data_IF_671580183630
#
_entry.id   IF_671580183630
#
_cell.length_a   1.000
_cell.length_b   1.000
_cell.length_c   1.000
_cell.angle_alpha   90.00
_cell.angle_beta   90.00
_cell.angle_gamma   90.00
#
_symmetry.space_group_name_H-M   'P 1'
#
loop_
_entity.id
_entity.type
_entity.pdbx_description
1 polymer ?
#
# COMPACT_ATOMS: atom_id res chain seq x y z
N UNK A 1 -23.63 13.47 -68.85
CA UNK A 1 -23.06 14.48 -68.80
C UNK A 1 -23.60 15.72 -69.29
N UNK A 2 -24.48 16.62 -68.73
CA UNK A 2 -24.49 17.16 -66.86
C UNK A 2 -25.66 18.23 -67.09
N UNK A 3 -26.55 17.95 -66.54
CA UNK A 3 -27.40 19.67 -66.19
C UNK A 3 -28.08 19.26 -64.62
N UNK A 4 -27.99 19.71 -63.79
CA UNK A 4 -28.87 19.62 -62.44
C UNK A 4 -29.31 20.99 -62.63
N UNK A 5 -30.75 20.83 -62.30
CA UNK A 5 -31.05 21.97 -61.61
C UNK A 5 -32.82 21.00 -60.87
N UNK A 6 -33.22 20.70 -60.11
CA UNK A 6 -32.96 21.93 -58.81
C UNK A 6 -34.07 21.24 -57.03
N UNK A 7 -34.15 20.85 -56.37
CA UNK A 7 -34.76 21.51 -55.47
C UNK A 7 -35.89 20.58 -54.87
N UNK A 8 -35.86 19.98 -53.48
CA UNK A 8 -37.21 19.80 -52.51
C UNK A 8 -38.80 18.95 -53.14
N UNK A 9 -38.91 17.90 -52.63
CA UNK A 9 -38.59 17.72 -51.08
C UNK A 9 -40.01 16.38 -50.94
N UNK A 10 -39.60 15.66 -50.10
CA UNK A 10 -41.09 14.90 -49.00
C UNK A 10 -41.24 13.40 -49.64
N UNK A 11 -40.64 12.58 -48.56
CA UNK A 11 -41.71 11.17 -47.93
C UNK A 11 -41.10 10.05 -48.49
N UNK A 12 -40.21 9.51 -47.60
CA UNK A 12 -40.85 8.66 -46.31
C UNK A 12 -41.76 7.06 -47.83
N UNK A 13 -40.66 5.60 -47.17
CA UNK A 13 -41.14 4.35 -46.49
C UNK A 13 -40.24 3.93 -46.75
N UNK A 14 -39.44 3.54 -45.21
CA UNK A 14 -39.67 2.44 -44.20
C UNK A 14 -39.17 0.85 -44.88
N UNK A 15 -37.54 0.60 -45.16
CA UNK A 15 -37.18 -0.65 -44.93
C UNK A 15 -36.55 -0.86 -43.42
N UNK A 16 -37.12 -1.54 -42.81
CA UNK A 16 -37.49 -2.33 -41.69
C UNK A 16 -35.94 -3.18 -41.92
N UNK A 17 -34.89 -2.69 -41.40
CA UNK A 17 -33.79 -3.84 -41.45
C UNK A 17 -33.69 -4.17 -39.81
N UNK A 18 -34.10 -5.42 -39.48
CA UNK A 18 -34.10 -6.03 -38.25
C UNK A 18 -32.83 -5.76 -38.16
N UNK A 19 -31.88 -5.68 -36.90
CA UNK A 19 -30.99 -5.23 -36.45
C UNK A 19 -30.92 -6.84 -35.37
N UNK A 20 -30.21 -7.88 -36.19
CA UNK A 20 -30.27 -8.63 -35.10
C UNK A 20 -29.42 -8.77 -33.93
N UNK A 21 -29.78 -8.96 -33.05
CA UNK A 21 -28.10 -9.16 -31.74
C UNK A 21 -27.50 -10.03 -32.39
N UNK A 22 -26.06 -9.25 -33.04
CA UNK A 22 -25.37 -10.08 -32.93
C UNK A 22 -24.35 -10.35 -31.66
N UNK A 23 -24.49 -11.85 -31.47
CA UNK A 23 -23.31 -12.02 -30.15
C UNK A 23 -22.19 -11.58 -30.38
N UNK A 24 -21.05 -11.25 -29.79
CA UNK A 24 -19.98 -10.80 -29.81
C UNK A 24 -19.11 -11.39 -30.29
N UNK A 25 -19.13 -11.67 -31.69
CA UNK A 25 -18.00 -12.36 -32.46
C UNK A 25 -16.45 -11.66 -32.47
N UNK A 26 -15.58 -11.16 -31.20
CA UNK A 26 -14.56 -11.44 -30.91
C UNK A 26 -14.25 -11.44 -29.56
N UNK A 27 -13.25 -11.61 -28.64
CA UNK A 27 -12.86 -11.07 -27.38
C UNK A 27 -12.15 -9.25 -27.41
N UNK A 28 -11.77 -9.12 -28.68
CA UNK A 28 -11.37 -7.63 -28.88
C UNK A 28 -12.07 -6.59 -29.05
N UNK A 29 -13.16 -6.80 -29.37
CA UNK A 29 -14.33 -5.81 -30.03
C UNK A 29 -15.11 -5.30 -28.57
N UNK A 30 -14.86 -5.64 -27.50
CA UNK A 30 -15.58 -4.96 -26.60
C UNK A 30 -14.88 -4.31 -25.44
N UNK A 31 -13.61 -4.22 -25.62
CA UNK A 31 -13.14 -3.74 -24.70
C UNK A 31 -12.15 -2.13 -25.06
N UNK A 32 -11.99 -1.03 -24.28
CA UNK A 32 -11.90 0.23 -24.64
C UNK A 32 -9.61 -0.13 -24.64
N UNK A 33 -9.00 0.56 -25.06
CA UNK A 33 -8.04 0.81 -25.62
C UNK A 33 -7.11 1.86 -25.52
N UNK A 34 -6.27 2.02 -24.46
CA UNK A 34 -5.20 3.11 -25.05
C UNK A 34 -3.72 3.01 -24.99
N UNK A 35 -3.36 3.58 -25.79
CA UNK A 35 -1.53 3.51 -26.04
C UNK A 35 -1.17 4.21 -25.12
N UNK A 36 0.19 3.75 -24.95
CA UNK A 36 1.25 4.29 -24.40
C UNK A 36 2.22 4.96 -24.53
N UNK A 37 2.50 6.35 -24.20
CA UNK A 37 3.42 7.32 -24.56
C UNK A 37 4.59 6.89 -25.43
N UNK A 38 5.35 5.86 -25.16
CA UNK A 38 6.31 5.26 -26.33
C UNK A 38 5.67 4.62 -27.23
N UNK A 39 4.30 4.50 -27.64
CA UNK A 39 3.94 4.17 -28.68
C UNK A 39 3.94 2.55 -29.04
N UNK A 40 4.22 1.77 -27.91
CA UNK A 40 4.55 0.26 -28.36
C UNK A 40 3.86 -0.74 -27.45
N UNK A 41 3.12 -0.02 -26.53
CA UNK A 41 1.98 -0.90 -25.86
C UNK A 41 0.47 -0.82 -25.40
N UNK A 42 -0.25 -1.37 -25.77
CA UNK A 42 -1.54 -1.01 -24.98
C UNK A 42 -2.25 -0.79 -23.27
N UNK A 43 -2.84 -0.49 -22.84
CA UNK A 43 -3.74 -0.56 -21.41
C UNK A 43 -5.08 -0.87 -22.07
N UNK A 44 -5.80 -1.86 -21.07
CA UNK A 44 -7.04 -1.66 -21.13
C UNK A 44 -7.41 -0.70 -20.27
N UNK A 45 -8.81 0.28 -21.24
CA UNK A 45 -8.94 1.30 -20.28
C UNK A 45 -10.44 1.35 -19.89
N UNK A 46 -11.35 0.53 -20.19
CA UNK A 46 -12.86 0.37 -20.53
C UNK A 46 -13.20 -0.49 -20.45
N UNK A 47 -14.85 -0.67 -20.65
CA UNK A 47 -15.76 -1.86 -21.56
C UNK A 47 -15.61 -0.87 -22.73
N UNK A 48 -16.24 -1.25 -23.41
CA UNK A 48 -16.84 -0.80 -24.58
C UNK A 48 -18.26 -1.07 -24.69
N UNK A 49 -18.59 -0.98 -26.00
CA UNK A 49 -20.37 -1.44 -26.06
C UNK A 49 -21.01 -2.74 -25.64
N UNK A 50 -20.12 -3.51 -24.90
CA UNK A 50 -20.65 -4.72 -24.68
C UNK A 50 -20.96 -4.71 -22.95
N UNK A 51 -22.11 -5.33 -22.68
CA UNK A 51 -22.46 -5.65 -21.10
C UNK A 51 -22.21 -7.16 -21.23
N UNK A 52 -20.57 -7.70 -21.01
CA UNK A 52 -20.01 -9.01 -21.02
C UNK A 52 -19.72 -9.22 -19.72
N UNK A 53 -20.67 -10.58 -18.87
CA UNK A 53 -20.09 -10.92 -17.76
C UNK A 53 -18.60 -11.76 -17.59
N UNK A 54 -18.62 -11.78 -18.62
CA UNK A 54 -17.11 -12.66 -18.51
C UNK A 54 -15.98 -12.63 -19.76
N UNK A 55 -14.70 -11.96 -18.90
CA UNK A 55 -14.24 -10.79 -19.93
C UNK A 55 -12.77 -11.59 -20.04
N UNK A 56 -12.04 -12.11 -20.94
CA UNK A 56 -10.63 -12.26 -21.53
C UNK A 56 -10.07 -11.64 -21.62
N UNK A 57 -9.25 -10.74 -21.33
CA UNK A 57 -8.35 -9.50 -21.80
C UNK A 57 -7.34 -10.52 -22.64
N UNK A 58 -7.32 -9.75 -24.05
CA UNK A 58 -6.33 -10.29 -25.02
C UNK A 58 -4.57 -10.16 -24.59
N UNK A 59 -3.72 -10.76 -25.29
CA UNK A 59 -2.46 -10.41 -25.16
C UNK A 59 -1.41 -9.36 -26.11
N UNK A 60 -2.28 -9.18 -26.45
CA UNK A 60 -2.24 -8.67 -28.00
C UNK A 60 -3.59 -7.49 -28.16
N UNK A 61 -3.51 -6.24 -28.81
CA UNK A 61 -4.47 -5.65 -29.32
C UNK A 61 -3.84 -4.74 -30.95
N UNK A 62 -4.09 -4.76 -31.82
CA UNK A 62 -3.55 -4.60 -33.17
C UNK A 62 -1.86 -4.67 -33.35
N UNK A 63 -1.45 -5.32 -32.85
CA UNK A 63 -0.03 -6.22 -32.77
C UNK A 63 0.72 -5.51 -32.28
N UNK A 64 0.25 -4.93 -31.20
CA UNK A 64 1.01 -4.86 -29.93
C UNK A 64 0.49 -5.68 -28.60
N UNK A 65 1.67 -5.48 -27.46
CA UNK A 65 1.32 -6.25 -26.33
C UNK A 65 0.21 -5.53 -25.93
N UNK A 66 -0.70 -5.85 -24.97
CA UNK A 66 -1.42 -5.45 -23.71
C UNK A 66 -0.57 -5.53 -22.70
N UNK A 67 0.03 -4.63 -21.99
CA UNK A 67 0.34 -4.77 -20.86
C UNK A 67 0.03 -3.90 -19.37
N UNK A 68 -1.26 -3.46 -19.13
CA UNK A 68 -1.94 -3.12 -18.28
C UNK A 68 -3.02 -2.85 -18.48
N UNK A 69 -3.76 -2.96 -17.21
CA UNK A 69 -4.87 -2.48 -17.02
C UNK A 69 -5.57 -0.76 -16.16
N UNK A 70 -5.93 -0.18 -16.57
CA UNK A 70 -5.90 1.12 -16.41
C UNK A 70 -7.03 1.59 -15.19
N UNK A 71 -6.22 2.92 -14.71
CA UNK A 71 -7.15 3.43 -13.80
C UNK A 71 -8.59 3.60 -13.96
N UNK A 72 -9.22 3.06 -13.09
CA UNK A 72 -10.93 2.57 -12.88
C UNK A 72 -11.39 1.84 -14.69
N UNK A 73 -10.83 1.45 -15.30
CA UNK A 73 -11.00 0.36 -16.36
C UNK A 73 -12.52 -0.45 -16.07
N UNK A 74 -12.38 -0.79 -14.77
CA UNK A 74 -13.50 -1.61 -14.66
C UNK A 74 -14.47 -1.36 -13.53
N UNK A 75 -14.42 0.17 -13.53
CA UNK A 75 -14.81 0.81 -12.14
C UNK A 75 -16.58 0.97 -12.06
N UNK A 76 -17.40 -0.19 -11.49
CA UNK A 76 -18.59 0.19 -11.29
C UNK A 76 -19.29 -1.28 -12.13
N UNK A 77 -18.65 -2.18 -12.48
CA UNK A 77 -19.11 -2.60 -13.77
C UNK A 77 -19.99 -3.51 -13.16
N UNK A 78 -21.36 -3.49 -12.78
CA UNK A 78 -22.09 -4.21 -12.12
C UNK A 78 -22.35 -5.73 -12.39
N UNK A 79 -22.15 -5.95 -13.96
CA UNK A 79 -22.47 -7.22 -14.76
C UNK A 79 -21.12 -8.59 -14.78
N UNK A 80 -20.18 -7.70 -14.21
CA UNK A 80 -18.87 -8.25 -14.51
C UNK A 80 -19.14 -9.50 -13.44
N UNK A 81 -18.85 -10.75 -13.74
CA UNK A 81 -18.88 -11.83 -13.31
C UNK A 81 -17.28 -12.70 -12.93
N UNK A 82 -16.48 -12.64 -14.49
CA UNK A 82 -15.07 -13.29 -14.39
C UNK A 82 -14.12 -12.33 -15.20
N UNK A 83 -13.14 -12.40 -14.62
CA UNK A 83 -11.75 -11.61 -15.87
C UNK A 83 -10.44 -12.53 -15.83
N UNK A 84 -10.01 -12.64 -16.98
CA UNK A 84 -9.14 -13.38 -17.06
C UNK A 84 -7.98 -12.50 -17.68
N UNK A 85 -6.79 -12.00 -17.13
CA UNK A 85 -5.74 -11.40 -17.31
C UNK A 85 -4.33 -11.65 -17.61
N UNK A 86 -3.70 -11.60 -18.92
CA UNK A 86 -2.79 -12.72 -19.58
C UNK A 86 -1.43 -11.94 -18.91
N UNK A 87 -0.66 -12.96 -18.85
CA UNK A 87 0.97 -13.29 -18.38
C UNK A 87 1.58 -11.39 -19.04
N UNK A 88 1.34 -11.30 -20.41
CA UNK A 88 1.69 -9.75 -20.42
C UNK A 88 1.06 -8.56 -19.88
N UNK A 89 0.22 -8.85 -19.17
CA UNK A 89 0.07 -7.74 -18.42
C UNK A 89 1.42 -7.51 -17.33
N UNK A 90 1.56 -6.20 -16.42
CA UNK A 90 2.47 -6.36 -15.52
C UNK A 90 2.12 -5.01 -14.78
N UNK A 91 1.19 -4.38 -14.47
CA UNK A 91 0.21 -4.06 -13.80
C UNK A 91 -1.40 -3.07 -13.71
N UNK A 92 -1.88 -3.02 -13.13
CA UNK A 92 -3.30 -3.40 -12.26
C UNK A 92 -3.20 -1.89 -12.00
N UNK A 93 -4.11 -0.96 -12.59
CA UNK A 93 -4.24 0.22 -11.79
C UNK A 93 -5.27 0.25 -10.69
N UNK A 94 -5.14 1.83 -10.57
CA UNK A 94 -6.25 2.23 -9.40
C UNK A 94 -7.23 2.02 -9.58
N UNK A 95 -8.16 1.46 -8.49
CA UNK A 95 -9.50 1.53 -8.16
C UNK A 95 -10.00 0.24 -9.85
N UNK A 96 -9.32 0.00 -10.63
CA UNK A 96 -9.36 -0.52 -11.74
C UNK A 96 -10.48 -1.76 -11.91
N UNK A 97 -10.81 -2.31 -10.68
CA UNK A 97 -11.74 -3.00 -10.53
C UNK A 97 -13.27 -3.20 -9.72
N UNK A 98 -12.79 -1.34 -8.66
CA UNK A 98 -13.62 -0.78 -7.84
C UNK A 98 -15.32 -1.00 -8.18
N UNK A 99 -15.57 -1.14 -7.22
CA UNK A 99 -17.51 -1.52 -7.26
C UNK A 99 -17.78 -2.88 -7.89
N UNK A 100 -17.08 -3.88 -8.28
CA UNK A 100 -17.40 -4.36 -8.86
C UNK A 100 -18.37 -5.69 -8.37
N UNK A 101 -19.33 -5.80 -7.60
CA UNK A 101 -20.00 -6.50 -7.08
C UNK A 101 -20.01 -8.03 -6.90
N UNK A 102 -20.63 -8.22 -8.22
CA UNK A 102 -20.60 -9.64 -9.38
C UNK A 102 -19.64 -10.25 -9.87
N UNK A 103 -18.10 -9.44 -9.34
CA UNK A 103 -17.24 -10.13 -9.31
C UNK A 103 -16.58 -11.35 -8.64
N UNK A 104 -16.68 -12.72 -8.85
CA UNK A 104 -16.24 -14.12 -8.09
C UNK A 104 -15.03 -14.75 -8.66
N UNK A 105 -15.01 -14.32 -10.14
CA UNK A 105 -13.31 -15.36 -10.10
C UNK A 105 -12.77 -14.37 -10.96
N UNK A 106 -11.34 -13.60 -10.81
CA UNK A 106 -10.12 -13.51 -11.04
C UNK A 106 -9.22 -14.10 -11.40
N UNK A 107 -8.75 -14.33 -12.35
CA UNK A 107 -7.10 -14.68 -12.94
C UNK A 107 -6.46 -13.87 -12.99
N UNK A 108 -5.16 -13.69 -12.12
CA UNK A 108 -4.32 -12.96 -12.50
C UNK A 108 -2.55 -13.76 -13.46
N UNK A 109 -2.30 -13.29 -14.32
CA UNK A 109 -0.91 -13.20 -15.40
C UNK A 109 -0.05 -13.13 -14.16
N UNK A 110 0.85 -13.85 -14.84
CA UNK A 110 2.14 -14.58 -13.74
C UNK A 110 3.19 -12.86 -13.56
N UNK A 111 2.82 -12.24 -14.80
CA UNK A 111 3.92 -10.84 -14.76
C UNK A 111 3.31 -9.72 -14.20
N UNK A 112 2.09 -9.95 -13.42
CA UNK A 112 1.90 -8.60 -12.61
C UNK A 112 2.86 -8.40 -11.03
N UNK A 113 3.04 -7.18 -11.64
CA UNK A 113 4.57 -6.46 -10.19
C UNK A 113 3.45 -5.69 -9.51
N UNK A 114 2.29 -4.96 -9.00
CA UNK A 114 1.66 -4.39 -8.94
C UNK A 114 -0.13 -4.52 -8.83
N UNK A 115 -0.64 -4.16 -8.05
CA UNK A 115 -2.23 -3.95 -7.48
C UNK A 115 -2.19 -2.80 -6.67
N UNK A 116 -2.84 -2.06 -7.75
CA UNK A 116 -3.09 -0.73 -7.10
C UNK A 116 -4.00 -0.23 -5.97
N UNK A 117 -4.25 1.17 -5.67
CA UNK A 117 -4.88 1.25 -4.65
C UNK A 117 -6.24 1.16 -4.90
N UNK A 118 -7.41 0.57 -4.45
CA UNK A 118 -8.74 0.04 -3.92
C UNK A 118 -9.38 -0.13 -5.88
N UNK A 119 -8.14 -1.09 -5.95
CA UNK A 119 -8.06 -2.03 -7.54
C UNK A 119 -9.20 -3.00 -7.62
N UNK A 120 -9.56 -3.63 -6.40
CA UNK A 120 -10.80 -4.88 -6.02
C UNK A 120 -11.83 -3.96 -4.97
N UNK A 121 -11.48 -2.85 -4.51
CA UNK A 121 -12.75 -2.17 -3.06
C UNK A 121 -13.77 -3.00 -3.79
N UNK A 122 -14.86 -3.38 -2.84
CA UNK A 122 -16.23 -3.76 -2.74
C UNK A 122 -16.35 -4.39 -3.81
N UNK A 123 -15.47 -5.26 -4.56
CA UNK A 123 -15.63 -6.93 -5.04
C UNK A 123 -16.51 -7.94 -4.08
N UNK A 124 -17.78 -7.77 -3.78
CA UNK A 124 -18.12 -8.53 -3.05
C UNK A 124 -18.49 -9.77 -2.70
N UNK A 125 -18.50 -10.14 -4.28
CA UNK A 125 -18.42 -11.76 -4.59
C UNK A 125 -17.12 -12.08 -4.85
N UNK A 126 -16.50 -11.99 -4.43
CA UNK A 126 -15.04 -12.23 -5.09
C UNK A 126 -14.50 -13.45 -3.68
N UNK A 127 -14.83 -14.39 -3.94
CA UNK A 127 -14.71 -15.62 -3.13
C UNK A 127 -12.69 -15.97 -2.86
N UNK A 128 -12.39 -16.06 -3.88
CA UNK A 128 -10.93 -16.27 -3.84
C UNK A 128 -10.01 -15.49 -4.87
N UNK A 129 -8.98 -15.26 -4.97
CA UNK A 129 -7.70 -14.70 -5.25
C UNK A 129 -6.59 -15.45 -5.28
N UNK A 130 -5.98 -16.15 -6.31
CA UNK A 130 -4.34 -16.24 -6.43
C UNK A 130 -3.77 -14.64 -6.54
N UNK A 131 -2.47 -14.11 -6.16
CA UNK A 131 -1.82 -12.98 -6.48
C UNK A 131 -0.53 -13.83 -6.71
N UNK A 132 -0.23 -13.24 -7.79
CA UNK A 132 1.36 -13.78 -8.59
C UNK A 132 2.45 -13.67 -7.56
N UNK A 133 3.33 -14.75 -7.84
CA UNK A 133 4.50 -14.83 -6.85
C UNK A 133 5.50 -13.33 -7.60
N UNK A 134 5.37 -12.54 -8.66
CA UNK A 134 6.09 -11.35 -8.96
C UNK A 134 5.01 -9.90 -8.33
N UNK A 135 4.26 -10.16 -7.69
CA UNK A 135 3.71 -8.88 -6.80
C UNK A 135 4.51 -8.49 -5.99
N UNK A 136 5.19 -7.39 -5.97
CA UNK A 136 5.85 -6.10 -4.50
C UNK A 136 5.09 -6.03 -4.08
N UNK A 137 3.64 -5.48 -4.26
CA UNK A 137 3.12 -4.09 -3.47
C UNK A 137 1.76 -4.76 -3.63
N UNK A 138 0.72 -4.78 -2.38
CA UNK A 138 -0.48 -4.58 -2.62
C UNK A 138 -1.10 -3.31 -1.61
N UNK A 139 -1.73 -2.03 -2.93
CA UNK A 139 -1.82 -0.99 -2.68
C UNK A 139 -2.89 -0.84 -1.42
N UNK A 140 -2.82 0.42 -0.42
CA UNK A 140 -4.10 0.94 -0.45
C UNK A 140 -5.69 0.63 -0.44
N UNK A 141 -6.13 -0.33 0.00
CA UNK A 141 -7.57 -0.49 -0.17
C UNK A 141 -7.67 -1.41 -0.88
N UNK A 142 -6.72 -2.30 -1.42
CA UNK A 142 -6.63 -2.88 -2.69
C UNK A 142 -7.78 -3.70 -2.99
N UNK A 143 -7.72 -4.88 -1.58
CA UNK A 143 -8.93 -5.52 -1.03
C UNK A 143 -10.14 -5.20 -0.41
N UNK A 144 -10.48 -4.36 -0.08
CA UNK A 144 -10.92 -3.53 1.43
C UNK A 144 -12.85 -3.78 0.53
N UNK A 145 -13.63 -4.56 1.42
CA UNK A 145 -15.14 -5.14 1.38
C UNK A 145 -15.31 -5.93 0.20
N UNK A 146 -14.18 -6.87 0.06
CA UNK A 146 -14.10 -7.97 -0.18
C UNK A 146 -15.21 -9.01 0.64
N UNK A 147 -15.86 -8.74 0.97
CA UNK A 147 -16.40 -9.62 2.14
C UNK A 147 -17.00 -11.06 1.78
N UNK A 148 -17.01 -11.80 0.62
CA UNK A 148 -17.30 -12.99 0.40
C UNK A 148 -15.54 -13.54 0.48
N UNK A 149 -14.32 -13.38 0.63
CA UNK A 149 -12.83 -13.71 0.42
C UNK A 149 -12.99 -14.03 1.92
N UNK A 150 -12.56 -15.72 1.62
CA UNK A 150 -12.75 -15.89 2.30
C UNK A 150 -10.90 -16.78 3.40
N UNK A 151 -9.86 -16.78 2.22
CA UNK A 151 -8.56 -17.04 2.89
C UNK A 151 -7.50 -16.12 1.66
N UNK A 152 -6.59 -15.87 1.78
CA UNK A 152 -5.74 -15.37 0.86
C UNK A 152 -4.50 -15.70 1.14
N UNK A 153 -3.20 -15.46 0.12
CA UNK A 153 -2.18 -16.18 0.23
C UNK A 153 -1.33 -14.81 -0.10
N UNK A 154 -0.34 -14.22 0.44
CA UNK A 154 0.27 -13.20 0.05
C UNK A 154 1.40 -13.97 -0.33
N UNK A 155 2.19 -13.36 -1.51
CA UNK A 155 3.10 -14.02 -2.18
C UNK A 155 4.62 -13.34 -1.74
N UNK A 156 5.67 -14.18 -1.72
CA UNK A 156 6.86 -13.83 -0.73
C UNK A 156 7.58 -12.81 -1.63
N UNK A 157 6.97 -12.33 -2.71
CA UNK A 157 7.67 -11.01 -3.43
C UNK A 157 7.21 -9.59 -2.80
N UNK A 158 6.12 -9.81 -1.80
CA UNK A 158 5.28 -8.66 -1.26
C UNK A 158 5.87 -8.59 -0.11
N UNK A 159 6.49 -7.11 -0.19
CA UNK A 159 7.04 -6.48 1.21
C UNK A 159 5.97 -5.33 2.50
N UNK A 160 5.17 -5.06 1.37
CA UNK A 160 4.17 -3.96 1.83
C UNK A 160 2.66 -4.69 1.75
N UNK A 161 1.90 -4.77 2.49
CA UNK A 161 0.52 -4.82 2.57
C UNK A 161 0.04 -3.35 3.13
N UNK A 162 -0.53 -2.40 2.30
CA UNK A 162 -0.60 -0.86 3.24
C UNK A 162 -2.18 -0.98 3.67
N UNK A 163 -2.28 0.24 4.22
CA UNK A 163 -3.48 0.82 4.43
C UNK A 163 -4.43 0.34 4.37
N UNK A 164 -5.93 0.00 5.07
CA UNK A 164 -6.86 -0.85 4.69
C UNK A 164 -7.23 -1.72 4.04
N UNK A 165 -5.71 -2.55 3.30
CA UNK A 165 -5.93 -3.59 1.97
C UNK A 165 -6.62 -4.92 1.86
N UNK A 166 -7.73 -5.09 3.16
CA UNK A 166 -8.01 -6.14 3.48
C UNK A 166 -9.77 -5.37 4.47
N UNK A 167 -9.48 -4.11 4.64
CA UNK A 167 -10.35 -3.99 5.71
C UNK A 167 -11.88 -4.61 5.33
N UNK A 168 -12.68 -4.84 5.97
CA UNK A 168 -13.84 -5.03 5.91
C UNK A 168 -14.34 -6.21 5.10
N UNK A 169 -13.34 -7.50 4.69
CA UNK A 169 -13.16 -8.72 4.14
C UNK A 169 -13.48 -9.54 5.41
N UNK A 170 -15.29 -9.53 5.59
CA UNK A 170 -15.79 -9.94 6.99
C UNK A 170 -16.07 -11.40 6.79
N UNK A 171 -15.61 -12.16 5.86
CA UNK A 171 -15.70 -13.81 5.94
C UNK A 171 -14.19 -14.28 5.66
N UNK A 172 -13.45 -12.97 5.67
CA UNK A 172 -11.44 -13.47 5.90
C UNK A 172 -11.04 -14.15 6.96
N UNK A 173 -11.26 -15.43 6.90
CA UNK A 173 -10.55 -15.70 8.16
C UNK A 173 -9.23 -16.86 8.34
N UNK A 174 -8.53 -16.88 7.20
CA UNK A 174 -7.05 -17.28 6.95
C UNK A 174 -6.02 -16.36 5.71
N UNK A 175 -5.38 -16.26 6.47
CA UNK A 175 -4.43 -15.21 5.61
C UNK A 175 -2.54 -15.75 5.97
N UNK A 176 -2.11 -15.95 4.57
CA UNK A 176 -0.46 -16.20 4.56
C UNK A 176 0.21 -15.21 4.63
N UNK A 177 0.83 -14.85 5.69
CA UNK A 177 1.91 -13.57 5.53
C UNK A 177 3.30 -14.19 5.60
N UNK A 178 3.82 -13.96 4.49
CA UNK A 178 5.63 -14.40 4.65
C UNK A 178 6.33 -13.68 5.22
N UNK A 179 7.58 -13.61 5.39
CA UNK A 179 8.00 -13.04 6.44
C UNK A 179 9.14 -12.07 5.18
N UNK A 180 8.96 -11.80 4.26
CA UNK A 180 9.13 -10.96 3.03
C UNK A 180 8.70 -9.57 3.60
N UNK A 181 7.26 -9.99 4.01
CA UNK A 181 6.33 -8.54 4.46
C UNK A 181 6.97 -7.76 5.27
N UNK A 182 7.53 -6.75 5.12
CA UNK A 182 8.14 -5.27 6.22
C UNK A 182 7.05 -4.29 6.54
N UNK A 183 6.03 -4.41 6.11
CA UNK A 183 5.44 -3.21 6.70
C UNK A 183 3.48 -3.62 6.22
N UNK A 184 3.50 -3.93 7.62
CA UNK A 184 1.33 -3.99 7.64
C UNK A 184 0.72 -2.61 7.70
N UNK A 185 0.13 -1.98 6.97
CA UNK A 185 -0.22 -0.49 7.18
C UNK A 185 -1.62 -0.78 8.34
N UNK A 186 -2.08 0.52 9.06
CA UNK A 186 -3.36 0.53 9.87
C UNK A 186 -4.42 0.09 8.71
N UNK A 187 -5.21 -1.04 10.07
CA UNK A 187 -6.19 -1.50 9.78
C UNK A 187 -6.52 -1.98 8.81
N UNK A 188 -4.97 -2.61 7.85
CA UNK A 188 -5.14 -3.48 6.83
C UNK A 188 -6.61 -4.90 6.97
N UNK A 189 -6.31 -5.18 8.20
CA UNK A 189 -7.28 -6.72 8.61
C UNK A 189 -8.36 -6.05 9.85
N UNK A 190 -9.15 -4.62 9.30
CA UNK A 190 -10.16 -4.07 10.28
C UNK A 190 -10.93 -5.39 9.83
N UNK A 191 -11.94 -5.65 10.69
CA UNK A 191 -13.15 -6.40 10.82
C UNK A 191 -13.03 -7.75 9.58
N UNK A 192 -12.02 -7.71 9.78
CA UNK A 192 -11.35 -9.49 9.63
C UNK A 192 -11.73 -10.85 10.22
N UNK A 193 -12.49 -11.72 10.53
CA UNK A 193 -12.33 -12.52 11.49
C UNK A 193 -11.41 -13.36 11.74
N UNK A 194 -9.85 -12.64 11.70
CA UNK A 194 -8.85 -13.74 11.42
C UNK A 194 -8.66 -14.96 12.88
N UNK A 195 -8.27 -16.31 12.30
CA UNK A 195 -7.94 -17.27 13.31
C UNK A 195 -6.79 -16.58 13.61
N UNK A 196 -6.37 -15.99 14.97
CA UNK A 196 -5.38 -15.80 15.98
C UNK A 196 -4.57 -16.76 16.43
N UNK A 197 -3.53 -17.02 16.43
CA UNK A 197 -2.30 -18.08 17.53
C UNK A 197 -2.91 -16.80 18.97
N UNK A 198 -3.71 -17.67 19.85
CA UNK A 198 -3.91 -17.64 21.29
C UNK A 198 -2.89 -17.45 22.25
N UNK A 199 -1.79 -16.70 23.05
CA UNK A 199 -0.99 -16.74 23.83
C UNK A 199 -1.65 -16.10 25.21
N UNK A 200 -0.97 -16.01 26.55
CA UNK A 200 -1.36 -15.65 27.47
C UNK A 200 -1.40 -13.77 27.68
N UNK A 201 -0.42 -12.94 26.77
CA UNK A 201 -0.33 -12.01 26.73
C UNK A 201 -0.77 -11.34 25.48
N UNK A 202 -1.21 -12.00 24.45
CA UNK A 202 -1.65 -11.23 23.15
C UNK A 202 -2.06 -12.51 22.07
N UNK A 203 -2.81 -11.96 20.91
CA UNK A 203 -3.07 -12.47 19.94
C UNK A 203 -2.19 -12.32 19.08
N UNK A 204 -2.13 -13.39 18.07
CA UNK A 204 -0.65 -13.06 16.82
C UNK A 204 -1.95 -13.77 16.15
N UNK A 205 -0.58 -13.35 15.13
CA UNK A 205 -1.02 -13.93 13.10
C UNK A 205 0.48 -14.28 12.83
N UNK A 206 0.79 -15.71 12.63
CA UNK A 206 1.87 -16.10 12.02
C UNK A 206 1.24 -17.64 11.62
N UNK A 207 2.41 -17.79 10.53
CA UNK A 207 2.63 -19.49 10.46
C UNK A 207 3.01 -20.57 10.97
N UNK A 208 2.77 -21.53 10.99
CA UNK A 208 3.74 -22.82 12.41
C UNK A 208 4.75 -22.93 11.96
N UNK A 209 6.01 -22.19 11.64
CA UNK A 209 7.48 -21.89 11.81
C UNK A 209 7.75 -20.52 12.08
N UNK A 210 6.73 -19.42 12.16
CA UNK A 210 6.48 -18.51 13.35
C UNK A 210 5.09 -17.86 13.54
N UNK A 211 4.77 -18.44 14.35
CA UNK A 211 3.66 -18.16 14.93
C UNK A 211 2.93 -17.21 15.63
N UNK A 212 4.44 -16.21 15.78
CA UNK A 212 4.55 -14.75 16.76
C UNK A 212 4.66 -14.05 15.97
N UNK A 213 4.76 -14.13 14.47
CA UNK A 213 5.34 -13.12 13.34
C UNK A 213 4.53 -11.75 13.77
N UNK A 214 3.35 -11.03 13.60
CA UNK A 214 2.60 -10.10 14.14
C UNK A 214 1.38 -9.93 15.51
N UNK A 215 1.89 -9.30 16.20
CA UNK A 215 1.56 -9.01 17.58
C UNK A 215 0.41 -8.28 17.01
N UNK A 216 -1.30 -8.77 17.69
CA UNK A 216 -2.59 -7.95 16.70
C UNK A 216 -3.01 -7.15 17.83
N UNK A 217 -3.05 -7.88 18.59
CA UNK A 217 -3.69 -7.23 19.61
C UNK A 217 -3.56 -8.07 21.39
N UNK A 218 -3.61 -6.89 22.38
CA UNK A 218 -3.63 -7.09 23.71
C UNK A 218 -4.47 -8.55 24.04
N UNK A 219 -4.28 -9.70 24.88
CA UNK A 219 -5.47 -10.23 25.16
C UNK A 219 -6.32 -10.26 25.83
N UNK A 220 -6.04 -9.34 26.77
CA UNK A 220 -7.06 -8.14 27.52
C UNK A 220 -6.91 -6.78 27.76
N UNK A 221 -7.93 -5.84 28.03
CA UNK A 221 -7.29 -4.38 28.41
C UNK A 221 -6.84 -4.25 29.92
N UNK A 222 -6.87 -5.29 30.63
CA UNK A 222 -6.34 -5.19 31.84
C UNK A 222 -4.75 -5.79 32.42
N UNK A 223 -4.01 -6.35 31.28
CA UNK A 223 -2.99 -6.40 30.76
C UNK A 223 -2.24 -5.58 31.65
N UNK A 224 -1.38 -5.57 33.05
CA UNK A 224 -0.45 -4.86 33.79
C UNK A 224 1.14 -4.88 33.49
N UNK A 225 1.17 -6.10 32.48
CA UNK A 225 2.48 -6.19 31.73
C UNK A 225 2.81 -7.09 30.50
N UNK A 226 3.42 -6.93 30.10
CA UNK A 226 4.11 -7.80 28.40
C UNK A 226 5.20 -7.77 28.29
N UNK A 227 5.73 -9.08 27.98
CA UNK A 227 6.92 -9.43 27.35
C UNK A 227 6.28 -9.96 25.99
N UNK A 228 6.84 -9.29 25.20
CA UNK A 228 7.05 -9.74 23.44
C UNK A 228 7.31 -10.84 22.85
N UNK A 229 7.40 -11.82 22.31
CA UNK A 229 8.09 -13.26 22.15
C UNK A 229 9.46 -12.93 20.57
N UNK A 230 10.36 -13.45 21.55
CA UNK A 230 11.58 -12.97 20.59
C UNK A 230 11.57 -13.37 19.40
N UNK A 231 9.97 -14.06 18.68
CA UNK A 231 9.99 -14.27 17.63
C UNK A 231 9.14 -13.55 16.55
N UNK A 232 8.67 -12.44 17.11
CA UNK A 232 7.88 -11.24 17.02
C UNK A 232 8.57 -10.07 16.33
N UNK A 233 8.15 -9.90 14.61
CA UNK A 233 8.57 -9.06 14.04
C UNK A 233 7.90 -7.46 14.39
N UNK A 234 6.31 -7.78 14.18
CA UNK A 234 5.41 -6.71 13.76
C UNK A 234 4.81 -6.47 14.91
N UNK A 235 4.81 -5.20 15.53
CA UNK A 235 3.39 -4.92 17.24
C UNK A 235 2.61 -4.01 15.79
N UNK A 236 1.22 -4.18 15.34
CA UNK A 236 0.44 -4.13 14.76
C UNK A 236 0.06 -2.67 15.20
N UNK A 237 -0.53 -1.87 14.25
CA UNK A 237 -1.12 -0.39 14.56
C UNK A 237 -2.60 -1.02 15.91
N UNK A 238 -2.66 -0.17 16.91
CA UNK A 238 -3.45 0.01 18.32
C UNK A 238 -3.41 -1.52 18.88
N UNK A 239 -2.52 -2.01 19.05
CA UNK A 239 -2.48 -3.10 19.15
C UNK A 239 -3.06 -3.71 21.08
N UNK A 240 -2.54 -2.63 21.61
CA UNK A 240 -2.15 -2.50 22.99
C UNK A 240 -3.15 -1.01 23.23
N UNK A 241 -3.68 -0.66 22.20
CA UNK A 241 -4.79 0.40 22.40
C UNK A 241 -5.63 0.29 23.59
N UNK A 242 -5.81 1.45 24.97
CA UNK A 242 -6.57 1.05 25.87
C UNK A 242 -6.32 0.27 26.64
N UNK A 243 -5.34 -0.24 26.87
CA UNK A 243 -4.70 -1.39 27.84
C UNK A 243 -4.22 -0.49 29.22
N UNK A 244 -5.29 0.20 29.98
CA UNK A 244 -4.93 1.35 30.89
C UNK A 244 -4.73 0.73 32.32
N UNK A 245 -4.28 -0.33 31.85
CA UNK A 245 -3.29 -1.24 33.46
C UNK A 245 -1.77 -1.51 33.13
N UNK A 246 -1.08 -1.08 31.81
CA UNK A 246 -0.28 -1.50 30.93
C UNK A 246 0.68 -0.90 31.54
N UNK A 247 1.53 -0.72 32.46
CA UNK A 247 2.47 0.26 33.20
C UNK A 247 4.28 -0.45 32.45
N UNK A 248 4.31 -1.98 31.82
CA UNK A 248 5.64 -1.99 31.41
C UNK A 248 5.44 -2.86 30.47
N UNK A 249 6.14 -2.73 29.04
CA UNK A 249 6.56 -3.65 28.37
C UNK A 249 7.45 -4.14 27.67
N UNK A 250 8.30 -5.01 26.90
CA UNK A 250 9.57 -5.23 26.74
C UNK A 250 9.26 -5.85 25.48
N UNK A 251 10.28 -4.88 24.68
CA UNK A 251 10.37 -5.19 23.43
C UNK A 251 11.55 -5.70 23.16
N UNK A 252 11.80 -7.09 22.03
CA UNK A 252 12.70 -7.87 21.51
C UNK A 252 13.17 -7.15 20.50
N UNK A 253 14.88 -7.36 20.27
CA UNK A 253 15.50 -6.90 19.14
C UNK A 253 15.04 -7.65 17.97
N UNK A 254 14.04 -8.52 18.06
CA UNK A 254 13.67 -9.20 16.63
C UNK A 254 12.38 -8.03 15.76
N UNK A 255 11.92 -7.16 16.71
CA UNK A 255 10.80 -6.25 16.59
C UNK A 255 11.67 -5.54 15.29
N UNK A 256 11.07 -5.19 14.09
CA UNK A 256 11.62 -4.51 13.21
C UNK A 256 10.75 -2.77 13.01
N UNK A 257 9.24 -3.24 13.26
CA UNK A 257 8.16 -2.14 12.85
C UNK A 257 7.08 -2.51 14.32
N UNK A 258 6.67 -1.17 14.44
CA UNK A 258 5.55 -0.70 15.16
C UNK A 258 4.85 0.29 14.41
N UNK A 259 3.38 -0.38 14.60
CA UNK A 259 2.32 0.62 13.96
C UNK A 259 1.94 1.74 14.90
N UNK A 260 1.25 2.53 14.28
CA UNK A 260 0.50 3.68 14.75
C UNK A 260 -0.58 3.33 16.02
N UNK A 261 -0.40 4.39 17.30
CA UNK A 261 -1.14 3.90 18.71
C UNK A 261 -1.20 2.90 18.97
N UNK A 262 0.07 1.95 18.45
CA UNK A 262 -0.08 0.56 18.98
C UNK A 262 0.22 0.52 20.66
N UNK A 263 0.67 1.74 21.42
CA UNK A 263 0.37 1.79 22.57
C UNK A 263 -0.78 2.97 23.52
N UNK A 264 -1.39 3.54 22.50
CA UNK A 264 -2.35 4.75 22.74
C UNK A 264 -3.09 4.26 23.88
N UNK A 265 -2.96 5.22 24.90
CA UNK A 265 -3.89 5.71 26.68
C UNK A 265 -3.38 4.13 27.23
N UNK A 266 -1.75 3.84 26.88
CA UNK A 266 -1.10 2.81 27.88
C UNK A 266 -0.66 3.62 29.09
N UNK A 267 -0.80 3.80 30.43
CA UNK A 267 0.36 4.25 31.28
C UNK A 267 1.40 3.76 31.66
N UNK A 268 2.38 3.63 30.28
CA UNK A 268 3.60 2.94 30.31
C UNK A 268 4.73 3.59 30.78
N UNK A 269 5.82 3.28 31.44
CA UNK A 269 7.08 3.83 31.77
C UNK A 269 7.79 3.81 31.02
N UNK A 270 8.35 5.50 30.08
CA UNK A 270 9.09 5.42 29.15
C UNK A 270 10.59 5.89 29.16
N UNK A 271 11.70 5.09 28.79
CA UNK A 271 12.63 6.03 28.68
C UNK A 271 12.73 7.20 27.98
N UNK A 272 13.38 8.46 28.74
CA UNK A 272 13.51 9.38 28.10
C UNK A 272 14.81 10.02 27.50
N UNK A 273 14.79 10.53 25.92
CA UNK A 273 15.74 11.12 25.32
C UNK A 273 15.46 12.37 24.49
N UNK A 274 15.78 13.54 24.63
CA UNK A 274 15.39 14.86 23.56
C UNK A 274 14.12 14.29 23.44
N UNK A 275 13.53 15.26 23.85
CA UNK A 275 11.81 15.47 23.48
C UNK A 275 11.39 13.78 22.83
N UNK A 276 11.89 12.75 23.59
CA UNK A 276 11.44 11.83 22.74
C UNK A 276 11.24 10.56 24.01
N UNK A 277 10.05 9.41 23.51
CA UNK A 277 10.06 8.28 24.62
C UNK A 277 10.34 7.16 24.10
N UNK A 278 11.02 5.96 24.40
CA UNK A 278 11.22 4.96 24.02
C UNK A 278 11.23 3.80 25.10
N UNK A 279 11.30 2.07 24.45
CA UNK A 279 10.72 1.72 24.70
C UNK A 279 11.70 0.49 24.23
N UNK A 280 11.59 -0.51 24.79
CA UNK A 280 13.16 -1.66 24.33
C UNK A 280 13.28 -2.88 25.58
N UNK A 281 13.98 -3.05 26.02
CA UNK A 281 14.82 -4.10 26.67
C UNK A 281 15.49 -4.73 28.07
N UNK A 282 16.42 -4.70 28.23
CA UNK A 282 17.29 -4.84 29.54
C UNK A 282 18.62 -4.38 28.47
N UNK A 283 18.73 -5.29 27.51
CA UNK A 283 20.12 -4.82 26.53
C UNK A 283 19.77 -3.25 25.97
N UNK A 284 18.53 -2.94 25.52
CA UNK A 284 18.83 -2.04 24.56
C UNK A 284 17.57 -1.23 25.04
N UNK A 285 17.33 -0.15 26.27
CA UNK A 285 16.23 0.43 26.82
C UNK A 285 15.93 1.90 26.16
N UNK A 286 16.72 1.88 24.65
CA UNK A 286 16.35 3.05 23.56
C UNK A 286 15.74 2.03 22.14
N UNK A 287 15.80 1.06 22.32
CA UNK A 287 14.99 0.29 20.92
C UNK A 287 14.16 0.78 20.04
N UNK A 288 13.06 1.14 20.57
CA UNK A 288 11.99 1.74 19.69
C UNK A 288 11.98 2.93 20.43
N UNK A 289 11.75 4.41 19.46
CA UNK A 289 11.22 5.67 19.47
C UNK A 289 9.73 5.35 19.32
N UNK A 290 8.50 5.28 20.13
CA UNK A 290 7.62 5.25 19.92
C UNK A 290 6.69 6.41 20.05
N UNK A 291 6.90 8.00 20.38
CA UNK A 291 6.52 8.87 20.87
C UNK A 291 6.91 10.17 21.26
N UNK A 292 6.91 11.42 20.79
CA UNK A 292 7.45 12.68 21.16
C UNK A 292 6.32 13.37 22.16
N UNK A 293 7.07 13.86 22.91
CA UNK A 293 6.43 14.73 24.34
C UNK A 293 5.34 15.71 23.94
N UNK A 294 5.70 16.17 22.50
CA UNK A 294 4.42 16.83 22.09
C UNK A 294 4.68 17.22 20.73
N UNK A 295 3.89 17.63 20.00
CA UNK A 295 3.72 18.26 18.23
C UNK A 295 4.41 19.13 17.76
N UNK A 296 4.77 19.80 18.82
CA UNK A 296 5.29 21.54 18.78
C UNK A 296 6.69 21.37 19.12
N UNK A 297 7.53 20.24 19.13
CA UNK A 297 8.83 20.11 19.14
C UNK A 297 9.35 20.81 17.86
N UNK A 298 10.56 21.36 17.97
CA UNK A 298 11.21 21.75 16.85
C UNK A 298 12.72 21.41 16.65
N UNK A 299 13.10 20.17 17.20
CA UNK A 299 14.21 20.13 17.28
C UNK A 299 14.50 18.53 18.08
N UNK A 300 14.23 17.29 17.76
CA UNK A 300 14.96 15.95 18.35
C UNK A 300 16.22 15.10 18.20
N UNK A 301 16.75 15.15 18.71
CA UNK A 301 17.93 14.19 18.60
C UNK A 301 17.53 12.56 18.82
N UNK A 302 17.63 11.91 17.76
CA UNK A 302 16.94 10.60 18.10
C UNK A 302 18.21 10.43 18.50
N UNK A 303 18.14 8.88 19.79
CA UNK A 303 18.63 8.32 20.21
C UNK A 303 20.12 6.94 19.52
N UNK A 304 21.19 7.36 19.39
CA UNK A 304 22.20 6.20 18.60
C UNK A 304 21.59 4.63 18.51
N UNK A 305 21.50 4.23 19.76
CA UNK A 305 20.62 2.89 20.04
C UNK A 305 19.20 2.77 19.34
N UNK A 306 18.59 3.48 19.05
CA UNK A 306 17.36 3.48 18.15
C UNK A 306 17.64 2.27 17.28
N UNK A 307 16.79 1.24 16.71
CA UNK A 307 16.65 0.72 15.67
C UNK A 307 15.27 0.47 14.99
N UNK A 308 14.12 1.52 15.66
CA UNK A 308 12.74 1.56 15.55
C UNK A 308 12.16 2.66 15.44
N UNK A 309 11.95 3.36 14.60
CA UNK A 309 11.26 4.71 14.62
C UNK A 309 10.04 4.40 14.27
N UNK A 310 8.79 4.08 15.72
CA UNK A 310 7.88 3.82 15.04
C UNK A 310 6.76 4.99 14.28
N UNK A 311 5.92 4.08 13.16
CA UNK A 311 4.98 5.05 12.46
C UNK A 311 4.17 6.05 13.34
N UNK A 312 4.28 7.21 12.21
CA UNK A 312 3.49 8.46 12.65
C UNK A 312 3.85 9.03 13.48
N UNK A 313 5.37 8.71 14.01
CA UNK A 313 6.00 9.33 15.66
C UNK A 313 6.14 11.12 15.93
N UNK A 314 6.39 11.17 13.98
CA UNK A 314 7.04 12.78 14.17
C UNK A 314 6.06 13.65 13.25
N UNK A 315 4.69 13.05 13.27
CA UNK A 315 3.83 13.59 12.10
C UNK A 315 3.04 14.69 12.84
N UNK A 316 2.64 15.81 12.10
CA UNK A 316 2.42 16.92 12.37
C UNK A 316 3.53 17.51 13.20
N UNK A 317 5.08 17.46 13.20
CA UNK A 317 5.73 17.76 14.09
C UNK A 317 6.34 19.23 13.11
N UNK A 318 6.98 20.05 14.00
CA UNK A 318 7.26 21.48 13.93
C UNK A 318 8.83 21.27 13.71
N UNK A 319 9.48 20.38 13.53
CA UNK A 319 10.89 19.80 13.11
C UNK A 319 10.92 20.76 11.83
N UNK A 320 12.84 21.45 12.77
CA UNK A 320 13.48 21.69 10.90
C UNK A 320 14.89 20.77 10.77
N UNK A 321 14.84 20.14 11.62
CA UNK A 321 15.89 19.03 10.97
C UNK A 321 15.67 17.89 11.58
N UNK A 322 16.35 16.52 10.99
CA UNK A 322 16.63 15.17 11.93
C UNK A 322 17.49 14.41 11.28
N UNK A 323 18.10 13.76 12.31
CA UNK A 323 19.13 12.68 11.69
C UNK A 323 18.91 11.39 11.90
N UNK A 324 18.46 10.47 11.29
CA UNK A 324 18.36 8.96 11.35
C UNK A 324 19.47 8.72 12.17
N UNK A 325 19.27 7.80 13.24
CA UNK A 325 20.84 6.85 13.18
C UNK A 325 21.47 5.60 13.25
N UNK A 326 22.48 5.28 12.70
CA UNK A 326 22.94 4.33 12.30
C UNK A 326 22.23 2.67 12.69
N UNK A 327 21.70 1.89 11.68
CA UNK A 327 21.15 0.96 12.47
C UNK A 327 19.76 0.57 12.85
N UNK A 328 19.26 2.15 12.36
CA UNK A 328 17.78 1.65 11.82
C UNK A 328 17.69 1.49 10.06
N UNK A 329 17.04 0.29 10.03
CA UNK A 329 16.85 0.06 8.70
C UNK A 329 15.60 0.18 8.15
N UNK A 330 14.85 0.74 8.30
CA UNK A 330 13.69 1.37 7.97
C UNK A 330 12.73 3.13 8.38
N UNK A 331 12.77 3.52 7.62
CA UNK A 331 11.63 4.84 8.32
C UNK A 331 10.00 4.18 7.59
N UNK A 332 9.48 4.15 9.20
CA UNK A 332 8.08 3.83 8.84
C UNK A 332 7.05 5.10 7.87
N UNK A 333 5.62 4.13 7.45
CA UNK A 333 4.73 4.68 6.61
C UNK A 333 4.48 6.26 7.73
N UNK A 334 4.33 7.69 7.27
CA UNK A 334 3.88 8.75 7.66
C UNK A 334 4.69 8.68 8.68
N UNK A 335 6.07 8.82 8.87
CA UNK A 335 7.13 8.93 10.53
C UNK A 335 7.03 10.43 9.95
N UNK A 336 7.36 11.20 9.10
CA UNK A 336 7.78 12.97 9.06
C UNK A 336 6.47 13.19 8.30
N UNK A 337 5.38 12.62 7.95
CA UNK A 337 4.24 13.42 7.79
C UNK A 337 3.38 14.82 8.01
N UNK A 338 3.53 15.23 6.83
CA UNK A 338 2.93 16.97 7.55
C UNK A 338 3.58 17.51 8.41
N UNK A 339 5.22 17.17 8.48
CA UNK A 339 6.44 18.25 9.04
C UNK A 339 6.67 19.28 8.24
N UNK A 340 5.80 20.24 8.48
CA UNK A 340 5.52 21.62 6.75
C UNK A 340 7.06 22.64 7.39
N UNK A 341 7.73 22.29 8.59
CA UNK A 341 8.94 23.05 8.72
C UNK A 341 10.12 22.17 8.26
N UNK A 342 10.00 21.37 8.38
CA UNK A 342 11.14 19.69 8.13
C UNK A 342 11.83 20.59 6.77
N UNK A 343 13.13 20.64 7.06
CA UNK A 343 14.00 21.39 5.43
C UNK A 343 15.11 20.74 5.50
N UNK A 344 15.87 19.77 6.33
CA UNK A 344 16.52 19.00 6.32
C UNK A 344 16.59 17.59 6.79
N UNK A 345 16.68 16.42 6.35
CA UNK A 345 16.92 15.25 6.93
C UNK A 345 18.45 14.51 6.34
N UNK A 346 19.17 13.47 7.67
CA UNK A 346 19.95 12.96 7.46
C UNK A 346 19.90 11.49 7.57
N UNK A 347 19.93 10.49 6.47
CA UNK A 347 19.63 9.11 6.07
C UNK A 347 20.74 8.31 6.20
N UNK A 348 20.66 7.72 6.81
CA UNK A 348 22.25 6.70 7.08
C UNK A 348 22.13 5.43 5.88
N UNK A 349 22.91 4.67 5.63
CA UNK A 349 23.14 3.98 4.29
C UNK A 349 22.23 3.16 5.08
N UNK A 350 22.13 1.95 6.46
CA UNK A 350 21.65 1.43 7.00
C UNK A 350 20.22 1.62 7.00
N UNK A 351 19.39 2.55 6.08
CA UNK A 351 17.86 2.51 5.93
C UNK A 351 18.06 2.12 4.14
N UNK A 352 17.57 0.54 4.32
CA UNK A 352 17.10 -0.04 3.35
C UNK A 352 15.70 -0.04 2.39
N UNK A 353 14.60 1.08 3.44
CA UNK A 353 13.08 0.89 2.01
C UNK A 353 12.98 2.52 3.17
N UNK A 354 11.85 3.05 2.65
CA UNK A 354 11.08 4.27 3.11
C UNK A 354 9.86 4.31 2.60
N UNK A 355 8.78 4.01 4.38
CA UNK A 355 7.68 3.58 4.13
C UNK A 355 6.71 4.86 3.18
N UNK A 356 5.38 4.37 2.60
CA UNK A 356 4.70 5.33 2.07
C UNK A 356 4.06 6.76 2.91
N UNK A 357 4.10 7.95 2.03
CA UNK A 357 3.82 8.97 2.78
C UNK A 357 4.97 9.72 3.98
N UNK A 358 6.07 8.72 3.78
CA UNK A 358 6.85 9.06 5.13
C UNK A 358 7.02 10.28 5.55
N UNK A 359 7.77 11.33 4.12
CA UNK A 359 7.31 13.00 3.74
C UNK A 359 6.56 13.42 3.19
N UNK A 360 5.24 12.98 3.56
CA UNK A 360 4.06 13.72 2.82
C UNK A 360 3.62 14.79 3.53
N UNK A 361 3.53 15.94 2.51
CA UNK A 361 3.75 17.43 2.75
C UNK A 361 4.49 18.20 4.01
N UNK A 362 5.96 17.93 3.39
CA UNK A 362 6.89 17.93 4.08
C UNK A 362 7.59 19.14 3.15
N UNK A 363 6.62 20.54 3.03
CA UNK A 363 6.76 21.21 1.75
C UNK A 363 8.08 22.39 2.33
N UNK A 364 8.71 22.26 3.28
CA UNK A 364 9.97 23.02 3.12
C UNK A 364 11.18 22.17 3.51
N UNK A 365 11.34 21.13 2.70
CA UNK A 365 12.10 20.21 2.62
C UNK A 365 12.96 20.09 1.29
N UNK A 366 14.26 20.58 1.70
CA UNK A 366 15.12 20.80 0.30
C UNK A 366 16.44 20.41 0.11
N UNK A 367 16.46 19.56 1.20
CA UNK A 367 17.91 19.12 1.42
C UNK A 367 17.84 17.37 1.97
N UNK A 368 18.19 16.66 1.60
CA UNK A 368 18.14 15.10 1.74
C UNK A 368 19.78 14.85 1.88
N UNK A 369 20.34 14.60 3.03
CA UNK A 369 21.72 13.80 2.96
C UNK A 369 21.59 12.33 3.35
N UNK A 370 22.00 11.83 2.41
CA UNK A 370 21.98 10.11 2.36
C UNK A 370 23.45 9.87 2.20
N UNK A 371 23.53 8.67 3.39
CA UNK A 371 25.26 8.50 4.18
C UNK A 371 25.48 7.26 3.01
N UNK A 372 24.81 7.06 1.58
CA UNK A 372 25.01 5.63 0.75
C UNK A 372 25.63 6.48 -0.39
N UNK A 373 25.45 5.38 -1.30
CA UNK A 373 25.81 5.90 -2.90
C UNK A 373 24.21 5.89 -3.83
N UNK A 374 24.29 7.15 -4.57
CA UNK A 374 23.13 7.28 -5.49
C UNK A 374 21.98 5.90 -6.09
N UNK A 375 23.49 4.80 -6.20
CA UNK A 375 22.93 3.54 -6.57
C UNK A 375 21.69 2.77 -5.36
N UNK A 376 22.26 3.36 -4.31
CA UNK A 376 21.57 2.53 -3.28
C UNK A 376 20.46 3.74 -2.63
N UNK A 377 19.99 4.92 -2.59
CA UNK A 377 19.42 5.90 -2.93
C UNK A 377 17.93 5.54 -3.98
N UNK A 378 18.03 5.30 -4.94
CA UNK A 378 17.47 4.59 -5.46
C UNK A 378 16.93 3.75 -5.66
N UNK A 379 17.55 2.13 -4.68
CA UNK A 379 16.59 1.28 -4.21
C UNK A 379 15.71 1.34 -3.21
N UNK A 380 16.31 2.37 -2.40
CA UNK A 380 15.77 2.79 -1.02
C UNK A 380 14.27 3.98 -1.26
N UNK A 381 14.72 4.76 -2.45
CA UNK A 381 13.19 5.45 -2.58
C UNK A 381 12.51 5.41 -4.25
N UNK A 382 12.50 3.65 -4.38
CA UNK A 382 11.97 3.34 -5.80
C UNK A 382 10.53 3.40 -5.99
N UNK A 383 9.88 3.90 -5.10
CA UNK A 383 8.40 4.37 -5.77
C UNK A 383 8.12 5.67 -4.83
N UNK A 384 7.26 6.55 -6.00
CA UNK A 384 7.23 7.74 -5.83
C UNK A 384 5.89 8.27 -4.35
N UNK A 385 5.79 7.06 -3.97
CA UNK A 385 4.14 7.70 -2.76
C UNK A 385 5.15 8.49 -1.43
N UNK A 386 6.40 8.17 -1.04
CA UNK A 386 6.79 8.46 0.43
C UNK A 386 7.08 10.00 0.13
N UNK A 387 7.52 10.65 -0.49
CA UNK A 387 7.23 12.56 -0.55
C UNK A 387 6.14 13.13 -1.22
N UNK A 388 5.02 12.60 -1.48
CA UNK A 388 3.97 12.98 -2.22
C UNK A 388 4.14 14.57 -1.56
N UNK A 389 3.57 15.87 -2.40
CA UNK A 389 3.69 16.86 -1.97
C UNK A 389 4.72 17.56 -1.18
N UNK A 390 6.05 17.50 -1.21
CA UNK A 390 7.03 18.41 -0.97
C UNK A 390 7.37 19.13 -2.40
N UNK A 391 7.94 19.99 -1.60
CA UNK A 391 8.97 20.88 -2.37
C UNK A 391 9.58 20.07 -3.46
N UNK A 392 10.60 21.06 -4.20
CA UNK A 392 12.09 20.62 -5.48
C UNK A 392 12.72 20.59 -4.00
N UNK A 393 13.86 19.43 -3.77
CA UNK A 393 14.78 18.81 -3.23
C UNK A 393 15.92 17.97 -3.60
N UNK A 394 17.13 18.52 -2.91
CA UNK A 394 18.56 17.54 -3.66
C UNK A 394 18.79 16.98 -2.48
N UNK A 395 19.17 15.27 -3.09
CA UNK A 395 19.37 14.20 -2.53
C UNK A 395 21.21 14.42 -2.48
N UNK A 396 21.72 14.57 -1.77
CA UNK A 396 23.45 14.66 -1.62
C UNK A 396 23.76 13.26 -1.11
N UNK A 397 24.35 12.14 -1.92
CA UNK A 397 24.66 10.87 -1.81
C UNK A 397 26.57 11.13 -1.72
N UNK A 398 27.14 10.31 -1.47
CA UNK A 398 28.53 10.03 -1.32
C UNK A 398 29.27 10.22 -2.47
N UNK A 399 28.49 9.46 -3.40
CA UNK A 399 29.63 9.57 -4.95
C UNK A 399 28.65 11.15 -5.86
N UNK A 400 27.69 11.49 -5.55
CA UNK A 400 27.24 12.55 -6.16
C UNK A 400 25.47 13.14 -5.78
N UNK A 401 25.24 14.01 -6.47
CA UNK A 401 23.67 14.72 -6.62
C UNK A 401 22.65 14.43 -7.05
N UNK A 402 21.19 14.00 -6.49
CA UNK A 402 20.27 13.98 -7.48
C UNK A 402 19.35 15.22 -6.93
N UNK A 403 18.48 15.59 -8.00
CA UNK A 403 17.92 16.28 -7.66
C UNK A 403 16.20 16.07 -8.23
N UNK A 404 15.60 16.15 -7.22
CA UNK A 404 14.34 16.13 -7.50
C UNK A 404 13.56 17.57 -7.60
N UNK A 405 13.07 17.64 -9.26
CA UNK A 405 12.06 18.75 -9.63
C UNK A 405 10.82 18.35 -9.80
N UNK A 406 9.57 18.48 -8.77
CA UNK A 406 8.17 17.90 -9.25
C UNK A 406 7.96 19.05 -10.41
N UNK A 407 7.16 18.58 -11.71
CA UNK A 407 6.91 19.02 -12.58
C UNK A 407 5.42 19.54 -12.28
N UNK A 408 5.32 21.06 -12.42
CA UNK A 408 3.72 21.12 -11.93
C UNK A 408 2.66 20.63 -12.82
N UNK A 409 1.48 19.63 -11.91
CA UNK A 409 0.43 19.12 -12.64
C UNK A 409 -0.45 20.87 -12.27
N UNK A 410 -0.59 21.38 -12.78
CA UNK A 410 -1.62 22.38 -13.30
C UNK A 410 -1.38 22.64 -14.77
N UNK A 411 -2.65 21.70 -15.24
CA UNK A 411 -3.29 22.10 -16.14
C UNK A 411 -4.41 20.70 -16.04
#
# INVERSE_FOLDING_TARGET
MKKFFSVLLTVLTAAVLAFSLTACEKPSEGLDYELNENQNAYYVTGLGTCADTNIVIPSEYQGLPVIGIGNRAFYGCTSLTSITIPDSVTSIGDSAFSNCPALTNVTIGNSVTSIGICAFIGCSALTNITIPDSVTSIGEGAFSHCSSLTSINIPYGVTNIADYAFENCTSLTSIYIPDSVTNIGNYAFKNCPLNYNEYDNAYYLGKKSNPYLVLVKAKNADIASCSINDNTQFIHSYAFRNCTSLTSITIPDSVTSIGNHAFEKCPLTYNEYDNAYYLGNESNPYLALVKVKTKFITSCSINKNTKIIGMYVFSTCSLTSVAIPTGVSSIGESTFSNCSSLASVTIPESVTSIGENAFLYCISLTSITYNGTMEQWDAVAKHDSWDANTGDYTVHCTDGDITKTKLSTDA
#
